data_IF_162970889421
#
_entry.id   IF_162970889421
#
_cell.length_a   1.000
_cell.length_b   1.000
_cell.length_c   1.000
_cell.angle_alpha   90.00
_cell.angle_beta   90.00
_cell.angle_gamma   90.00
#
_symmetry.space_group_name_H-M   'P 1'
#
loop_
_entity.id
_entity.type
_entity.pdbx_description
1 polymer ?
#
# COMPACT_ATOMS: atom_id res chain seq x y z
N UNK A 1 49.78 31.15 -6.66
CA UNK A 1 48.11 31.59 -5.77
C UNK A 1 48.01 30.40 -5.43
N UNK A 2 46.79 30.40 -4.58
CA UNK A 2 45.99 28.85 -4.29
C UNK A 2 44.30 29.94 -4.85
N UNK A 3 43.91 28.74 -5.87
CA UNK A 3 42.79 29.07 -6.47
C UNK A 3 41.51 29.10 -5.38
N UNK A 4 41.49 30.79 -5.17
CA UNK A 4 40.11 30.95 -4.53
C UNK A 4 38.69 30.02 -5.08
N UNK A 5 38.05 29.11 -4.51
CA UNK A 5 36.35 28.87 -5.07
C UNK A 5 35.37 29.64 -4.94
N UNK A 6 34.91 29.80 -5.95
CA UNK A 6 33.20 30.35 -5.77
C UNK A 6 32.63 30.50 -4.76
N UNK A 7 32.37 30.72 -3.80
CA UNK A 7 31.26 30.48 -2.72
C UNK A 7 30.01 30.03 -2.97
N UNK A 8 29.77 28.78 -2.33
CA UNK A 8 28.52 28.56 -2.64
C UNK A 8 27.44 28.15 -1.30
N UNK A 9 26.57 27.59 -0.83
CA UNK A 9 25.29 26.84 -0.25
C UNK A 9 25.71 26.06 0.45
N UNK A 10 25.15 26.02 1.49
CA UNK A 10 25.50 24.62 2.34
C UNK A 10 24.38 23.90 2.10
N UNK A 11 24.82 22.71 1.89
CA UNK A 11 23.48 21.80 1.22
C UNK A 11 22.66 21.16 2.64
N UNK A 12 23.61 21.41 4.02
CA UNK A 12 22.96 21.39 5.16
C UNK A 12 21.79 22.65 5.91
N UNK A 13 22.65 23.67 6.14
CA UNK A 13 22.54 24.90 6.70
C UNK A 13 22.03 25.96 6.32
N UNK A 14 22.10 25.84 4.95
CA UNK A 14 22.27 27.03 3.81
C UNK A 14 23.09 28.25 3.48
N UNK A 15 23.92 29.05 4.35
CA UNK A 15 24.49 29.01 5.17
C UNK A 15 25.79 29.36 3.57
N UNK A 16 25.96 30.74 2.79
CA UNK A 16 27.45 30.75 1.78
C UNK A 16 28.36 30.96 2.60
N UNK A 17 29.45 30.02 1.64
CA UNK A 17 30.94 29.38 1.90
C UNK A 17 31.57 29.42 1.17
N UNK A 18 33.04 30.13 1.71
CA UNK A 18 33.72 29.69 0.41
C UNK A 18 34.49 28.20 0.44
N UNK A 19 34.23 27.31 -0.48
CA UNK A 19 35.13 25.94 -0.71
C UNK A 19 36.40 26.22 -0.21
N UNK A 20 36.81 25.22 0.86
CA UNK A 20 38.39 24.54 0.74
C UNK A 20 38.80 23.96 -0.66
N UNK A 21 37.51 22.68 -1.10
CA UNK A 21 38.15 21.80 -2.38
C UNK A 21 36.62 21.64 -3.15
N UNK A 22 36.88 21.46 -4.20
CA UNK A 22 36.08 21.61 -5.47
C UNK A 22 34.65 21.05 -4.98
N UNK A 23 34.78 19.90 -4.68
CA UNK A 23 33.88 18.66 -4.33
C UNK A 23 33.22 19.35 -3.00
N UNK A 24 33.11 20.16 -2.00
CA UNK A 24 33.08 20.30 -0.23
C UNK A 24 31.41 20.90 -0.73
N UNK A 25 30.78 19.93 -0.22
CA UNK A 25 29.36 20.25 -0.08
C UNK A 25 28.55 21.11 1.19
N UNK A 26 29.27 20.94 2.20
CA UNK A 26 29.13 21.91 3.39
C UNK A 26 30.12 22.55 3.74
N UNK A 27 29.90 23.31 5.21
CA UNK A 27 30.63 24.77 5.11
C UNK A 27 31.38 24.06 6.27
N UNK A 28 30.91 23.15 7.28
CA UNK A 28 31.85 22.46 8.55
C UNK A 28 31.80 20.90 8.72
N UNK A 29 32.61 20.31 9.41
CA UNK A 29 32.45 19.10 9.69
C UNK A 29 31.09 18.43 10.51
N UNK A 30 30.73 18.69 11.07
CA UNK A 30 29.29 19.35 11.70
C UNK A 30 28.36 19.14 10.60
N UNK A 31 28.16 19.97 9.77
CA UNK A 31 27.49 19.54 8.59
C UNK A 31 27.81 18.86 8.01
N UNK A 32 28.76 18.36 7.79
CA UNK A 32 28.75 16.81 6.92
C UNK A 32 28.15 15.82 7.68
N UNK A 33 28.70 15.66 8.72
CA UNK A 33 28.02 14.75 9.53
C UNK A 33 26.49 14.14 9.52
N UNK A 34 25.68 15.27 9.72
CA UNK A 34 24.45 15.91 9.96
C UNK A 34 23.49 15.45 8.43
N UNK A 35 24.18 15.86 7.33
CA UNK A 35 24.09 15.38 6.08
C UNK A 35 24.11 14.34 5.99
N UNK A 36 25.13 13.28 5.82
CA UNK A 36 25.68 12.16 5.97
C UNK A 36 24.19 11.10 6.72
N UNK A 37 23.78 11.38 8.09
CA UNK A 37 22.86 10.77 8.87
C UNK A 37 21.70 10.66 7.85
N UNK A 38 21.25 12.25 7.20
CA UNK A 38 20.04 12.56 6.63
C UNK A 38 19.83 11.52 5.61
N UNK A 39 21.22 11.80 4.57
CA UNK A 39 21.50 10.27 3.00
C UNK A 39 20.94 9.23 3.76
N UNK A 40 22.12 8.99 4.92
CA UNK A 40 21.28 7.28 5.52
C UNK A 40 20.36 7.35 5.39
N UNK A 41 19.10 8.30 5.95
CA UNK A 41 18.08 7.83 6.73
C UNK A 41 16.94 7.74 5.37
N UNK A 42 17.24 8.42 4.55
CA UNK A 42 16.29 8.40 3.29
C UNK A 42 17.04 7.30 2.32
N UNK A 43 18.14 7.04 2.50
CA UNK A 43 18.31 5.16 1.75
C UNK A 43 17.57 4.31 2.66
N UNK A 44 17.99 4.26 3.63
CA UNK A 44 17.20 3.03 4.46
C UNK A 44 15.35 3.06 4.61
N UNK A 45 14.82 4.50 4.17
CA UNK A 45 13.06 4.48 3.72
C UNK A 45 12.75 4.09 2.56
N UNK A 46 13.83 4.46 1.75
CA UNK A 46 13.85 3.96 -0.04
C UNK A 46 13.93 2.52 0.13
N UNK A 47 14.90 2.26 0.92
CA UNK A 47 15.27 0.71 0.53
C UNK A 47 13.60 -0.04 0.92
N UNK A 48 13.37 0.02 2.20
CA UNK A 48 11.99 -0.42 2.99
C UNK A 48 10.81 -0.38 2.34
N UNK A 49 10.92 0.67 1.58
CA UNK A 49 9.72 0.90 0.36
C UNK A 49 9.44 0.01 -0.94
N UNK A 50 10.73 0.22 -1.14
CA UNK A 50 10.89 -0.95 -2.25
C UNK A 50 10.65 -2.55 -1.81
N UNK A 51 11.49 -2.90 -0.51
CA UNK A 51 11.19 -3.86 -0.61
C UNK A 51 9.71 -4.54 -0.02
N UNK A 52 8.79 -3.61 0.78
CA UNK A 52 7.27 -3.56 0.42
C UNK A 52 6.72 -3.99 -0.21
N UNK A 53 6.60 -2.62 -1.75
CA UNK A 53 6.67 -2.95 -3.20
C UNK A 53 6.71 -4.17 -3.20
N UNK A 54 7.85 -4.50 -3.77
CA UNK A 54 8.11 -5.83 -4.34
C UNK A 54 7.75 -7.11 -3.79
N UNK A 55 7.51 -7.28 -2.17
CA UNK A 55 6.83 -8.29 -1.34
C UNK A 55 5.42 -8.41 -2.24
N UNK A 56 5.02 -7.11 -2.07
CA UNK A 56 3.28 -7.39 -2.56
C UNK A 56 3.08 -7.42 -3.77
N UNK A 57 3.98 -7.16 -4.66
CA UNK A 57 4.34 -7.70 -6.11
C UNK A 57 4.14 -9.03 -5.81
N UNK A 58 5.49 -9.51 -5.40
CA UNK A 58 5.70 -11.76 -5.15
C UNK A 58 4.21 -11.88 -4.68
N UNK A 59 3.57 -11.28 -3.32
CA UNK A 59 2.36 -12.08 -2.83
C UNK A 59 1.16 -11.59 -3.84
N UNK A 60 1.34 -11.03 -4.52
CA UNK A 60 -0.11 -10.77 -5.77
C UNK A 60 0.38 -11.96 -6.89
N UNK A 61 1.70 -11.88 -7.06
CA UNK A 61 2.24 -13.02 -8.11
C UNK A 61 1.87 -14.43 -7.69
N UNK A 62 1.93 -14.66 -6.56
CA UNK A 62 2.02 -15.75 -6.42
C UNK A 62 0.38 -16.13 -5.40
N UNK A 63 -0.39 -15.33 -5.94
CA UNK A 63 -1.88 -15.53 -5.52
C UNK A 63 -2.25 -16.84 -6.21
N UNK A 64 -3.15 -17.76 -5.74
CA UNK A 64 -3.84 -19.25 -5.64
C UNK A 64 -4.87 -19.07 -6.12
N UNK A 65 -5.41 -19.67 -7.52
CA UNK A 65 -7.14 -19.48 -7.55
C UNK A 65 -7.83 -19.66 -6.13
N UNK A 66 -8.06 -20.38 -5.70
CA UNK A 66 -8.21 -20.13 -4.04
C UNK A 66 -8.52 -18.98 -3.72
N UNK A 67 -7.01 -18.11 -3.44
CA UNK A 67 -6.86 -17.01 -2.77
C UNK A 67 -8.20 -16.09 -3.69
N UNK A 68 -8.04 -15.75 -5.21
CA UNK A 68 -8.77 -15.04 -5.54
C UNK A 68 -10.26 -15.60 -5.73
N UNK A 69 -10.67 -16.56 -5.80
CA UNK A 69 -12.29 -16.90 -5.60
C UNK A 69 -12.56 -16.49 -4.16
N UNK A 70 -11.32 -16.61 -2.76
CA UNK A 70 -12.26 -16.13 -2.01
C UNK A 70 -12.10 -14.34 -1.82
N UNK A 71 -11.52 -13.78 -2.14
CA UNK A 71 -11.33 -12.68 -2.50
C UNK A 71 -12.22 -11.92 -3.25
N UNK A 72 -12.82 -12.75 -4.30
CA UNK A 72 -13.65 -12.58 -4.68
C UNK A 72 -15.45 -12.36 -4.44
N UNK A 73 -15.26 -13.72 -3.28
CA UNK A 73 -16.88 -13.75 -2.69
C UNK A 73 -16.83 -12.76 -2.08
N UNK A 74 -16.33 -11.95 -1.29
CA UNK A 74 -16.35 -11.21 -0.06
C UNK A 74 -16.71 -9.62 -0.50
N UNK A 75 -15.96 -9.46 -1.84
CA UNK A 75 -16.67 -8.14 -2.54
C UNK A 75 -18.06 -8.75 -3.39
N UNK A 76 -18.33 -9.47 -4.30
CA UNK A 76 -19.29 -10.38 -4.37
C UNK A 76 -20.35 -10.15 -3.04
N UNK A 77 -20.46 -10.84 -2.01
CA UNK A 77 -20.97 -10.48 -1.05
C UNK A 77 -21.87 -9.68 -0.38
N UNK A 78 -20.37 -8.18 -0.93
CA UNK A 78 -20.81 -7.19 -0.43
C UNK A 78 -21.83 -6.34 -1.06
N UNK A 79 -21.37 -6.65 -2.78
CA UNK A 79 -22.55 -6.42 -3.85
C UNK A 79 -23.72 -6.75 -3.72
N UNK A 80 -23.91 -7.92 -3.51
CA UNK A 80 -25.18 -8.34 -3.24
C UNK A 80 -26.01 -7.98 -1.91
N UNK A 81 -25.65 -7.38 -0.69
CA UNK A 81 -25.99 -6.94 0.17
C UNK A 81 -26.51 -5.66 0.10
N UNK A 82 -25.60 -4.65 -0.46
CA UNK A 82 -25.63 -3.55 -0.86
C UNK A 82 -27.22 -3.15 -2.21
N UNK A 83 -26.99 -4.14 -3.16
CA UNK A 83 -28.56 -4.14 -4.26
C UNK A 83 -29.83 -4.61 -3.22
N UNK A 84 -29.50 -5.54 -2.59
CA UNK A 84 -30.63 -6.23 -2.15
C UNK A 84 -31.21 -4.87 -0.89
N UNK A 85 -30.57 -4.13 -0.18
CA UNK A 85 -30.61 -3.19 0.71
C UNK A 85 -32.25 -3.41 0.82
N UNK A 86 -32.57 -3.15 2.10
CA UNK A 86 -34.39 -3.07 2.32
C UNK A 86 -35.17 -4.22 1.83
N UNK A 87 -34.46 -5.27 1.12
CA UNK A 87 -35.06 -6.69 0.93
C UNK A 87 -35.75 -7.49 1.48
N UNK A 88 -36.36 -8.68 1.71
CA UNK A 88 -36.72 -9.75 2.27
C UNK A 88 -35.05 -11.14 2.23
N UNK A 89 -34.97 -11.92 2.92
CA UNK A 89 -33.95 -12.57 2.24
C UNK A 89 -34.43 -14.01 1.08
N UNK A 90 -33.58 -13.65 -0.19
CA UNK A 90 -34.32 -14.44 -1.71
C UNK A 90 -34.59 -16.23 -0.73
N UNK A 91 -33.47 -16.47 0.47
CA UNK A 91 -33.57 -17.98 0.84
C UNK A 91 -34.87 -18.43 1.47
N UNK A 92 -34.78 -17.03 2.50
CA UNK A 92 -35.85 -17.35 3.76
C UNK A 92 -36.74 -16.83 4.05
N UNK A 93 -36.95 -15.55 3.11
CA UNK A 93 -38.02 -14.69 2.94
C UNK A 93 -37.83 -13.64 4.29
N UNK A 94 -36.83 -13.93 5.37
CA UNK A 94 -36.76 -12.62 6.00
C UNK A 94 -36.30 -11.42 6.00
N UNK A 95 -37.33 -10.48 7.08
CA UNK A 95 -37.22 -9.29 6.39
C UNK A 95 -35.42 -8.94 6.80
N UNK A 96 -35.32 -7.47 6.15
CA UNK A 96 -33.88 -7.25 6.21
C UNK A 96 -33.77 -6.27 7.23
N UNK A 97 -34.30 -6.43 8.47
CA UNK A 97 -33.80 -5.91 10.10
C UNK A 97 -34.16 -7.33 10.60
N UNK A 98 -33.70 -8.48 10.35
CA UNK A 98 -33.51 -10.04 10.15
C UNK A 98 -32.02 -10.19 11.19
N UNK A 99 -31.41 -10.05 12.42
CA UNK A 99 -29.80 -10.51 12.20
C UNK A 99 -29.17 -11.67 11.87
N UNK A 100 -29.74 -12.39 11.06
CA UNK A 100 -29.17 -13.10 10.52
C UNK A 100 -28.08 -13.02 9.28
N UNK A 101 -27.61 -14.40 9.27
CA UNK A 101 -26.79 -14.08 7.37
C UNK A 101 -27.73 -13.94 6.20
N UNK A 102 -27.64 -12.81 5.61
CA UNK A 102 -28.11 -12.35 4.78
C UNK A 102 -27.21 -11.99 3.44
N UNK A 103 -26.53 -12.77 2.97
CA UNK A 103 -25.98 -12.81 1.78
C UNK A 103 -26.05 -13.74 0.95
N UNK A 104 -25.54 -14.13 -0.23
CA UNK A 104 -25.72 -15.24 -1.26
C UNK A 104 -25.37 -16.82 -0.71
N UNK A 105 -24.35 -16.63 0.29
CA UNK A 105 -23.98 -17.80 1.12
C UNK A 105 -25.44 -18.72 1.42
N UNK A 106 -26.31 -18.15 2.20
CA UNK A 106 -27.30 -18.61 2.61
C UNK A 106 -28.11 -19.24 1.54
N UNK A 107 -28.12 -18.59 0.41
CA UNK A 107 -29.48 -19.26 -0.43
C UNK A 107 -28.61 -20.51 -1.53
N UNK A 108 -27.12 -20.48 -1.52
CA UNK A 108 -26.73 -22.01 -1.85
C UNK A 108 -25.36 -21.74 -1.49
N UNK A 109 -24.61 -23.29 -1.20
CA UNK A 109 -23.21 -22.63 -0.28
C UNK A 109 -22.54 -22.75 -1.93
N UNK A 110 -21.24 -22.39 -1.44
CA UNK A 110 -19.86 -22.76 -2.11
C UNK A 110 -19.45 -23.61 -2.37
N UNK A 111 -19.77 -24.70 -1.63
CA UNK A 111 -19.32 -25.94 -2.21
C UNK A 111 -20.28 -27.16 -2.98
N UNK A 112 -21.51 -27.05 -2.53
CA UNK A 112 -22.82 -27.53 -3.22
C UNK A 112 -22.77 -27.23 -4.91
N UNK A 113 -22.55 -25.98 -5.37
CA UNK A 113 -22.83 -25.31 -6.49
C UNK A 113 -21.78 -24.40 -7.08
N UNK A 114 -20.44 -24.97 -6.96
CA UNK A 114 -19.29 -24.20 -7.65
C UNK A 114 -20.02 -23.23 -8.93
N UNK A 115 -20.35 -23.88 -9.71
CA UNK A 115 -20.60 -22.66 -10.82
C UNK A 115 -21.23 -21.67 -11.04
N UNK A 116 -22.45 -21.53 -10.15
CA UNK A 116 -23.45 -20.11 -9.68
C UNK A 116 -22.74 -19.37 -8.41
N UNK A 117 -21.51 -19.64 -8.16
CA UNK A 117 -21.06 -19.19 -7.23
C UNK A 117 -20.92 -17.41 -7.22
N UNK A 118 -20.71 -16.93 -8.37
CA UNK A 118 -21.06 -15.44 -8.97
C UNK A 118 -22.00 -15.29 -9.18
N UNK A 119 -23.42 -16.08 -9.14
CA UNK A 119 -24.85 -15.70 -9.80
C UNK A 119 -25.48 -14.97 -8.96
N UNK A 120 -25.63 -14.05 -9.73
CA UNK A 120 -26.48 -12.63 -8.98
C UNK A 120 -27.77 -13.14 -8.65
N UNK A 121 -28.52 -14.13 -9.53
CA UNK A 121 -29.83 -14.36 -9.39
C UNK A 121 -30.68 -14.10 -8.26
#
# INVERSE_FOLDING_TARGET
>A
MRATFKPKKCRECGVVFTPARSMQKVCSPACAIALTEKEKGRKVARAQRAERKSLREALEKAKTRGTHLRELQSVFNRWIRARDAGLPCISCGRPASWKGQWDAGHYRSVGSNPASRFDPL
#
